data_IF_778850224384
#
_entry.id   IF_778850224384
#
_cell.length_a   1.000
_cell.length_b   1.000
_cell.length_c   1.000
_cell.angle_alpha   90.00
_cell.angle_beta   90.00
_cell.angle_gamma   90.00
#
_symmetry.space_group_name_H-M   'P 1'
#
loop_
_entity.id
_entity.type
_entity.pdbx_description
1 polymer ?
#
# COMPACT_ATOMS: atom_id res chain seq x y z
N UNK A 1 7.86 -10.55 8.19
CA UNK A 1 7.34 -8.86 8.11
C UNK A 1 8.53 -7.99 7.10
N UNK A 2 8.75 -7.91 5.82
CA UNK A 2 9.29 -7.39 5.11
C UNK A 2 9.19 -5.57 5.20
N UNK A 3 10.34 -4.97 6.36
CA UNK A 3 9.53 -3.44 6.09
C UNK A 3 11.30 -2.72 5.81
N UNK A 4 10.45 -2.24 4.32
CA UNK A 4 12.17 -1.80 3.30
C UNK A 4 11.39 0.60 3.57
N UNK A 5 12.56 0.96 4.32
CA UNK A 5 11.91 2.47 4.31
C UNK A 5 12.33 2.96 3.11
N UNK A 6 10.84 3.41 2.39
CA UNK A 6 10.87 4.08 0.80
C UNK A 6 10.20 5.47 1.57
N UNK A 7 10.67 6.48 0.37
CA UNK A 7 10.28 7.71 0.46
C UNK A 7 8.73 7.40 -0.47
N UNK A 8 7.99 8.57 0.40
CA UNK A 8 6.62 8.67 -0.35
C UNK A 8 6.54 10.36 -1.31
N UNK A 9 6.76 10.75 -2.29
CA UNK A 9 7.09 12.40 -2.45
C UNK A 9 8.32 13.13 -1.85
N UNK A 10 9.05 12.29 -1.25
CA UNK A 10 9.98 13.44 -0.15
C UNK A 10 9.64 13.16 1.28
N UNK A 11 8.84 12.43 1.55
CA UNK A 11 8.62 12.42 3.10
C UNK A 11 8.64 10.85 3.50
N UNK A 12 9.07 10.45 4.36
CA UNK A 12 9.36 9.10 4.65
C UNK A 12 8.33 8.19 4.87
N UNK A 13 8.39 6.75 4.51
CA UNK A 13 7.13 6.28 4.25
C UNK A 13 7.65 4.74 4.68
N UNK A 14 6.53 3.45 5.20
CA UNK A 14 6.55 2.61 5.69
C UNK A 14 5.35 1.83 4.28
N UNK A 15 5.92 0.97 3.88
CA UNK A 15 5.11 -0.36 3.27
C UNK A 15 5.03 -1.43 3.99
N UNK A 16 3.83 -2.25 3.79
CA UNK A 16 3.36 -3.17 4.57
C UNK A 16 2.50 -3.67 3.35
N UNK A 17 3.21 -5.38 3.18
CA UNK A 17 2.42 -6.29 2.80
C UNK A 17 1.90 -7.43 3.95
N UNK A 18 0.77 -7.43 3.62
CA UNK A 18 0.00 -8.48 4.66
C UNK A 18 -1.12 -9.48 4.08
N UNK A 19 -1.30 -10.95 4.18
CA UNK A 19 -2.93 -11.62 3.73
C UNK A 19 -3.94 -11.25 4.86
N UNK A 20 -5.07 -11.12 4.26
CA UNK A 20 -5.96 -11.19 5.41
C UNK A 20 -7.26 -11.79 4.49
N UNK A 21 -7.47 -12.75 5.16
CA UNK A 21 -8.48 -14.00 5.09
C UNK A 21 -9.84 -13.35 5.99
N UNK A 22 -10.86 -13.13 5.14
CA UNK A 22 -12.24 -13.20 5.63
C UNK A 22 -12.56 -14.60 5.82
N UNK A 23 -14.00 -14.30 6.61
CA UNK A 23 -14.71 -16.15 6.94
C UNK A 23 -15.23 -16.38 5.51
N UNK A 24 -14.81 -17.52 4.88
CA UNK A 24 -15.45 -17.41 3.61
C UNK A 24 -14.09 -18.20 2.54
N UNK A 25 -13.36 -18.10 3.15
CA UNK A 25 -11.88 -18.69 2.31
C UNK A 25 -11.02 -17.90 1.16
N UNK A 26 -11.34 -16.60 1.23
CA UNK A 26 -10.38 -15.74 0.33
C UNK A 26 -9.49 -14.82 0.83
N UNK A 27 -8.42 -15.15 0.70
CA UNK A 27 -7.07 -14.61 0.95
C UNK A 27 -7.01 -13.46 -0.32
N UNK A 28 -6.76 -12.47 0.80
CA UNK A 28 -6.40 -11.37 0.15
C UNK A 28 -5.42 -10.57 0.08
N UNK A 29 -4.29 -10.32 -0.85
CA UNK A 29 -2.94 -10.03 -0.25
C UNK A 29 -3.26 -7.89 -0.45
N UNK A 30 -2.74 -7.96 0.95
CA UNK A 30 -3.26 -5.93 1.28
C UNK A 30 -1.52 -5.83 1.31
N UNK A 31 -1.52 -4.03 0.69
CA UNK A 31 -0.49 -3.48 0.62
C UNK A 31 -1.00 -2.48 1.22
N UNK A 32 -0.25 -1.78 1.90
CA UNK A 32 -0.65 -0.69 2.73
C UNK A 32 0.52 0.47 2.95
N UNK A 33 1.06 2.01 2.21
CA UNK A 33 1.67 2.64 2.42
C UNK A 33 1.08 3.80 3.67
N UNK A 34 2.22 4.02 4.57
CA UNK A 34 2.12 4.90 5.32
C UNK A 34 3.25 6.13 5.10
N UNK A 35 2.31 7.25 5.40
CA UNK A 35 2.96 9.06 5.82
C UNK A 35 2.95 9.55 6.63
N UNK A 36 3.98 10.41 7.05
CA UNK A 36 3.68 11.40 7.71
C UNK A 36 3.77 12.80 6.73
N UNK A 37 3.00 13.95 6.37
CA UNK A 37 2.82 15.03 5.41
C UNK A 37 2.33 16.29 6.78
N UNK A 38 2.75 17.01 6.45
CA UNK A 38 2.22 18.17 6.95
C UNK A 38 1.86 18.54 8.16
N UNK A 39 2.32 17.26 9.05
CA UNK A 39 1.82 17.40 10.48
C UNK A 39 0.27 16.69 10.31
N UNK A 40 -0.07 15.78 9.61
CA UNK A 40 -0.72 14.65 9.47
C UNK A 40 -0.46 13.14 8.85
N UNK A 41 -1.24 12.28 8.91
CA UNK A 41 -0.62 10.33 9.01
C UNK A 41 -1.90 10.57 7.65
N UNK A 42 -0.92 9.89 6.73
CA UNK A 42 -1.77 9.54 5.71
C UNK A 42 -1.68 7.79 5.62
N UNK A 43 -2.74 6.87 5.22
CA UNK A 43 -3.06 5.23 4.86
C UNK A 43 -3.19 5.05 3.72
N UNK A 44 -2.64 4.74 2.76
CA UNK A 44 -2.76 4.00 1.35
C UNK A 44 -3.54 2.78 1.51
N UNK A 45 -4.34 2.09 1.02
CA UNK A 45 -4.82 0.81 0.89
C UNK A 45 -4.63 0.39 -0.48
N UNK A 46 -4.42 -1.03 -0.98
CA UNK A 46 -5.15 -1.69 -1.96
C UNK A 46 -5.12 -3.50 -1.21
N UNK A 47 -6.26 -3.69 -1.88
CA UNK A 47 -6.26 -5.26 -1.64
C UNK A 47 -6.77 -6.18 -2.85
N UNK A 48 -5.99 -7.17 -2.93
CA UNK A 48 -6.20 -8.24 -4.31
C UNK A 48 -6.03 -9.17 -3.90
N UNK A 49 -7.00 -10.10 -4.97
CA UNK A 49 -6.57 -11.99 -4.76
C UNK A 49 -5.02 -12.16 -4.93
N UNK A 50 -4.73 -12.93 -4.84
CA UNK A 50 -3.46 -13.59 -5.18
C UNK A 50 -3.42 -13.73 -6.35
N UNK A 51 -4.29 -13.77 -7.64
CA UNK A 51 -4.33 -14.16 -8.88
C UNK A 51 -3.68 -12.77 -9.49
N UNK A 52 -4.26 -12.01 -9.24
CA UNK A 52 -3.85 -10.47 -9.64
C UNK A 52 -3.12 -9.39 -9.04
N UNK A 53 -2.28 -9.88 -8.22
CA UNK A 53 -1.78 -9.33 -6.91
C UNK A 53 -0.57 -8.62 -7.35
N UNK A 54 0.25 -9.09 -8.63
CA UNK A 54 1.25 -8.03 -9.57
C UNK A 54 0.45 -6.87 -10.71
N UNK A 55 -0.75 -7.11 -11.18
CA UNK A 55 -0.89 -6.34 -11.48
C UNK A 55 -1.69 -4.83 -10.65
N UNK A 56 -2.38 -5.52 -9.55
CA UNK A 56 -2.94 -5.01 -8.21
C UNK A 56 -1.97 -3.56 -7.81
N UNK A 57 -0.15 -4.83 -7.55
CA UNK A 57 0.79 -3.71 -6.94
C UNK A 57 1.15 -2.82 -8.17
N UNK A 58 1.52 -2.69 -9.63
CA UNK A 58 1.49 -1.89 -10.22
C UNK A 58 0.55 -0.75 -10.45
N UNK A 59 -0.51 -1.41 -10.71
CA UNK A 59 -1.51 0.25 -10.46
C UNK A 59 -1.54 0.77 -8.92
N UNK A 60 -1.32 0.44 -8.08
CA UNK A 60 -1.14 1.03 -7.46
C UNK A 60 -0.08 1.53 -7.00
N UNK A 61 1.04 1.55 -7.71
CA UNK A 61 2.41 1.95 -7.82
C UNK A 61 2.13 3.34 -8.55
N UNK A 62 1.72 3.21 -9.98
CA UNK A 62 0.72 4.61 -10.37
C UNK A 62 -0.05 5.23 -9.77
N UNK A 63 -0.86 5.14 -8.99
CA UNK A 63 -1.72 5.47 -8.12
C UNK A 63 -0.93 6.31 -7.21
N UNK A 64 -0.14 5.90 -6.39
CA UNK A 64 0.96 6.44 -5.32
C UNK A 64 1.50 6.91 -6.12
N UNK A 65 2.24 6.78 -7.37
CA UNK A 65 3.11 8.44 -8.28
C UNK A 65 2.53 9.39 -8.78
N UNK A 66 1.65 8.99 -8.98
CA UNK A 66 0.20 10.11 -9.38
C UNK A 66 -0.36 11.25 -8.42
N UNK A 67 -0.51 10.39 -6.83
CA UNK A 67 -1.13 11.36 -6.14
C UNK A 67 -0.18 12.86 -6.03
N UNK A 68 -1.21 14.06 -5.76
CA UNK A 68 -0.17 14.69 -4.99
C UNK A 68 -0.87 15.67 -3.72
N UNK A 69 0.08 15.50 -2.51
CA UNK A 69 -0.66 16.38 -1.47
C UNK A 69 -0.49 17.98 -1.83
N UNK A 70 -1.94 18.29 -1.23
CA UNK A 70 -2.13 19.88 -1.25
C UNK A 70 -1.75 20.72 -0.64
#
# INVERSE_FOLDING_TARGET
MEETEKTFQGYPAKRLVFNKTEEGWKTFVCTAVFFEANGRFYQITASANEDILEDAQEELNEIVGTLKLK
#
